data_IF_582842090744
#
_entry.id   IF_582842090744
#
_cell.length_a   1.000
_cell.length_b   1.000
_cell.length_c   1.000
_cell.angle_alpha   90.00
_cell.angle_beta   90.00
_cell.angle_gamma   90.00
#
_symmetry.space_group_name_H-M   'P 1'
#
loop_
_entity.id
_entity.type
_entity.pdbx_description
1 polymer ?
#
# COMPACT_ATOMS: atom_id res chain seq x y z
N UNK A 1 -70.92 -41.44 56.98
CA UNK A 1 -70.01 -41.12 56.12
C UNK A 1 -68.86 -40.16 56.03
N UNK A 2 -68.07 -41.10 56.96
CA UNK A 2 -67.15 -40.26 57.55
C UNK A 2 -65.81 -41.25 57.85
N UNK A 3 -66.12 -42.66 57.77
CA UNK A 3 -64.71 -43.40 58.04
C UNK A 3 -64.09 -44.07 57.09
N UNK A 4 -63.58 -43.55 55.84
CA UNK A 4 -63.31 -44.18 54.44
C UNK A 4 -62.64 -43.85 54.22
N UNK A 5 -62.23 -42.45 54.53
CA UNK A 5 -60.97 -41.53 54.23
C UNK A 5 -60.00 -41.80 55.05
N UNK A 6 -59.63 -42.15 56.17
CA UNK A 6 -58.76 -42.60 57.21
C UNK A 6 -57.82 -43.63 56.96
N UNK A 7 -58.10 -44.45 56.08
CA UNK A 7 -57.54 -46.05 56.03
C UNK A 7 -56.59 -45.36 54.73
N UNK A 8 -57.31 -44.89 53.59
CA UNK A 8 -56.44 -44.49 52.44
C UNK A 8 -55.09 -43.63 52.58
N UNK A 9 -55.35 -42.30 53.35
CA UNK A 9 -54.00 -41.38 54.10
C UNK A 9 -52.87 -42.45 54.03
N UNK A 10 -53.32 -43.35 55.44
CA UNK A 10 -52.30 -44.10 56.40
C UNK A 10 -51.07 -45.06 55.30
N UNK A 11 -51.99 -45.40 54.34
CA UNK A 11 -51.52 -46.09 53.34
C UNK A 11 -50.74 -45.78 52.51
N UNK A 12 -50.67 -44.55 51.75
CA UNK A 12 -49.96 -43.54 50.89
C UNK A 12 -48.67 -42.98 51.67
N UNK A 13 -48.85 -43.07 52.97
CA UNK A 13 -47.95 -42.51 53.86
C UNK A 13 -46.45 -43.49 54.36
N UNK A 14 -47.28 -44.67 54.36
CA UNK A 14 -46.11 -45.84 54.73
C UNK A 14 -45.53 -46.38 53.20
N UNK A 15 -46.09 -46.16 52.25
CA UNK A 15 -45.40 -46.54 50.49
C UNK A 15 -44.56 -45.63 50.27
N UNK A 16 -44.70 -44.02 50.62
CA UNK A 16 -44.08 -42.90 50.49
C UNK A 16 -42.41 -43.15 51.29
N UNK A 17 -42.47 -43.71 52.55
CA UNK A 17 -41.84 -43.06 53.63
C UNK A 17 -40.49 -45.04 53.45
N UNK A 18 -41.55 -46.03 52.53
CA UNK A 18 -40.47 -47.48 52.26
C UNK A 18 -39.93 -46.81 50.78
N UNK A 19 -40.56 -46.13 49.93
CA UNK A 19 -40.16 -45.68 48.68
C UNK A 19 -38.25 -44.98 48.75
N UNK A 20 -38.58 -43.77 49.97
CA UNK A 20 -37.27 -43.28 50.40
C UNK A 20 -36.39 -43.64 50.99
N UNK A 21 -37.04 -44.79 51.66
CA UNK A 21 -35.84 -45.56 52.16
C UNK A 21 -35.10 -46.14 51.33
N UNK A 22 -35.84 -46.79 49.97
CA UNK A 22 -34.94 -47.81 49.43
C UNK A 22 -34.08 -47.05 48.64
N UNK A 23 -34.19 -45.80 48.15
CA UNK A 23 -33.69 -45.06 47.50
C UNK A 23 -32.18 -44.54 48.50
N UNK A 24 -32.22 -44.70 49.78
CA UNK A 24 -30.93 -44.50 50.35
C UNK A 24 -30.16 -45.52 50.44
N UNK A 25 -30.06 -46.71 50.37
CA UNK A 25 -29.69 -47.66 50.35
C UNK A 25 -28.95 -48.22 49.28
N UNK A 26 -28.64 -47.36 48.04
CA UNK A 26 -28.02 -47.77 46.90
C UNK A 26 -26.84 -46.93 46.51
N UNK A 27 -26.08 -46.38 48.17
CA UNK A 27 -24.97 -45.95 48.03
C UNK A 27 -23.55 -46.97 48.03
N UNK A 28 -22.82 -46.45 47.11
CA UNK A 28 -21.27 -47.96 47.39
C UNK A 28 -21.41 -47.99 48.83
N UNK A 29 -20.64 -49.22 49.38
CA UNK A 29 -20.17 -49.35 50.43
C UNK A 29 -18.93 -48.83 50.44
N UNK A 30 -18.69 -48.36 52.65
CA UNK A 30 -18.03 -47.13 52.54
C UNK A 30 -16.53 -48.02 51.89
N UNK A 31 -16.25 -49.41 51.79
CA UNK A 31 -15.30 -49.90 51.09
C UNK A 31 -15.21 -49.86 49.68
N UNK A 32 -16.20 -50.02 48.93
CA UNK A 32 -16.15 -49.30 47.47
C UNK A 32 -15.54 -48.05 47.20
N UNK A 33 -16.46 -47.10 47.91
CA UNK A 33 -16.13 -45.34 48.12
C UNK A 33 -14.58 -45.28 48.20
N UNK A 34 -14.20 -45.89 49.31
CA UNK A 34 -12.61 -45.95 49.03
C UNK A 34 -11.68 -46.51 48.71
N UNK A 35 -12.37 -47.63 47.63
CA UNK A 35 -11.37 -48.33 46.91
C UNK A 35 -11.17 -47.01 45.70
N UNK A 36 -12.81 -46.70 45.33
CA UNK A 36 -12.82 -45.72 44.07
C UNK A 36 -12.29 -44.65 44.18
N UNK A 37 -12.01 -43.84 45.89
CA UNK A 37 -11.13 -42.40 46.00
C UNK A 37 -9.42 -43.18 45.66
N UNK A 38 -8.92 -44.39 46.08
CA UNK A 38 -7.66 -44.09 45.93
C UNK A 38 -7.60 -44.53 44.42
N UNK A 39 -8.22 -45.18 43.28
CA UNK A 39 -8.20 -45.86 42.32
C UNK A 39 -8.29 -44.12 41.34
N UNK A 40 -9.22 -42.94 41.92
CA UNK A 40 -9.26 -41.54 41.10
C UNK A 40 -7.78 -40.68 41.87
N UNK A 41 -7.00 -41.10 42.75
CA UNK A 41 -5.97 -40.48 42.79
C UNK A 41 -5.06 -41.03 42.29
N UNK A 42 -4.91 -42.51 42.01
CA UNK A 42 -4.31 -43.44 41.15
C UNK A 42 -4.13 -42.71 39.78
N UNK A 43 -5.44 -42.57 39.15
CA UNK A 43 -5.54 -41.89 37.67
C UNK A 43 -5.22 -40.52 37.75
N UNK A 44 -5.74 -39.53 38.69
CA UNK A 44 -5.13 -37.93 38.33
C UNK A 44 -3.55 -38.01 38.22
N UNK A 45 -2.94 -38.60 38.99
CA UNK A 45 -1.27 -38.97 38.77
C UNK A 45 -0.79 -39.46 37.55
N UNK A 46 -1.90 -40.28 37.13
CA UNK A 46 -1.50 -40.88 36.01
C UNK A 46 -1.59 -39.71 34.77
N UNK A 47 -2.77 -39.37 35.05
CA UNK A 47 -3.06 -38.10 33.94
C UNK A 47 -1.82 -36.76 33.90
N UNK A 48 -1.72 -36.64 35.30
CA UNK A 48 -0.44 -35.59 35.49
C UNK A 48 1.06 -35.87 35.20
N UNK A 49 1.51 -37.16 34.74
CA UNK A 49 2.52 -38.04 34.78
C UNK A 49 2.38 -37.78 32.53
N UNK A 50 1.33 -37.64 32.36
CA UNK A 50 1.04 -38.19 30.91
C UNK A 50 1.00 -36.98 30.30
N UNK A 51 -0.09 -35.75 31.36
CA UNK A 51 0.81 -34.45 30.69
C UNK A 51 1.84 -34.17 30.52
N UNK A 52 2.68 -34.26 31.97
CA UNK A 52 3.85 -33.95 32.09
C UNK A 52 4.90 -34.85 30.57
N UNK A 53 4.42 -36.18 30.22
CA UNK A 53 5.30 -36.70 29.06
C UNK A 53 4.88 -36.04 27.93
N UNK A 54 3.50 -35.50 27.66
CA UNK A 54 3.10 -34.78 26.02
C UNK A 54 3.64 -33.32 26.26
N UNK A 55 3.99 -32.71 27.06
CA UNK A 55 4.59 -31.36 27.20
C UNK A 55 6.38 -31.58 26.89
N UNK A 56 6.62 -32.50 27.63
CA UNK A 56 8.05 -32.68 27.52
C UNK A 56 8.62 -32.94 25.88
N UNK A 57 7.55 -33.72 25.12
CA UNK A 57 7.69 -33.76 23.51
C UNK A 57 6.97 -32.74 22.32
N UNK A 58 5.74 -31.96 23.30
CA UNK A 58 5.66 -30.85 22.41
C UNK A 58 6.63 -29.77 22.09
N UNK A 59 7.31 -29.64 23.97
CA UNK A 59 8.20 -28.10 23.93
C UNK A 59 9.70 -29.33 23.68
N UNK A 60 9.91 -30.06 23.28
CA UNK A 60 11.14 -30.59 22.90
C UNK A 60 12.03 -29.09 22.57
N UNK A 61 13.31 -28.72 22.66
CA UNK A 61 14.08 -27.71 22.01
C UNK A 61 13.70 -27.94 20.69
N UNK A 62 14.14 -29.03 20.09
CA UNK A 62 15.12 -29.30 19.09
C UNK A 62 13.64 -29.13 17.88
N UNK A 63 12.36 -29.44 17.99
CA UNK A 63 11.25 -29.36 17.55
C UNK A 63 10.71 -27.77 16.85
N UNK A 64 11.27 -27.00 18.34
CA UNK A 64 10.61 -25.95 18.37
C UNK A 64 11.75 -24.93 17.62
N UNK A 65 12.73 -25.15 17.56
CA UNK A 65 13.63 -24.72 16.97
C UNK A 65 13.65 -24.97 15.32
N UNK A 66 13.50 -26.19 14.91
CA UNK A 66 12.57 -26.58 13.42
C UNK A 66 11.33 -25.60 13.03
N UNK A 67 10.22 -25.53 14.22
CA UNK A 67 9.07 -25.16 14.00
C UNK A 67 9.54 -23.43 13.96
N UNK A 68 10.41 -22.85 14.67
CA UNK A 68 11.17 -21.43 14.72
C UNK A 68 11.53 -21.09 12.59
N UNK A 69 12.42 -22.16 12.70
CA UNK A 69 13.05 -22.19 11.00
C UNK A 69 11.58 -21.56 10.22
N UNK A 70 10.66 -22.49 10.14
CA UNK A 70 9.75 -22.78 9.09
C UNK A 70 9.35 -20.85 9.33
N UNK A 71 8.97 -20.82 10.73
CA UNK A 71 8.17 -19.56 10.90
C UNK A 71 9.00 -18.54 10.46
N UNK A 72 10.46 -18.75 10.77
CA UNK A 72 11.21 -17.45 10.02
C UNK A 72 11.41 -17.32 8.41
N UNK A 73 11.23 -18.38 8.13
CA UNK A 73 10.89 -18.15 6.38
C UNK A 73 9.85 -17.64 5.85
N UNK A 74 8.63 -17.64 6.62
CA UNK A 74 7.65 -16.72 6.22
C UNK A 74 8.04 -15.13 6.80
N UNK A 75 9.15 -14.96 7.66
CA UNK A 75 9.16 -13.82 7.53
C UNK A 75 8.17 -13.55 9.10
N UNK A 76 7.84 -14.40 10.01
CA UNK A 76 6.77 -14.07 11.45
C UNK A 76 7.89 -13.80 12.45
N UNK A 77 8.04 -12.98 12.19
CA UNK A 77 8.70 -12.23 13.65
C UNK A 77 8.16 -12.49 15.13
N UNK A 78 6.84 -12.33 14.87
CA UNK A 78 5.96 -12.38 16.10
C UNK A 78 6.14 -13.91 16.47
N UNK A 79 5.41 -14.37 15.43
CA UNK A 79 5.93 -16.22 15.80
C UNK A 79 6.88 -16.70 16.55
N UNK A 80 8.25 -15.95 15.40
CA UNK A 80 9.76 -16.74 16.04
C UNK A 80 9.81 -16.24 17.72
N UNK A 81 9.49 -15.01 18.24
CA UNK A 81 9.27 -14.26 19.47
C UNK A 81 8.96 -15.53 19.94
N UNK A 82 7.11 -16.04 20.03
CA UNK A 82 6.41 -16.88 21.08
C UNK A 82 7.08 -18.21 20.94
N UNK A 83 7.95 -18.85 20.39
CA UNK A 83 8.90 -19.92 20.20
C UNK A 83 10.03 -19.65 20.89
N UNK A 84 10.77 -18.30 21.12
CA UNK A 84 11.74 -18.21 21.99
C UNK A 84 11.28 -18.15 23.09
N UNK A 85 9.78 -17.35 23.53
CA UNK A 85 9.63 -17.60 24.90
C UNK A 85 9.20 -19.08 25.16
N UNK A 86 8.69 -19.77 24.67
CA UNK A 86 8.29 -21.45 24.76
C UNK A 86 9.85 -22.19 25.30
N UNK A 87 10.46 -21.80 24.47
CA UNK A 87 12.14 -22.42 24.89
C UNK A 87 12.36 -22.10 25.65
N UNK A 88 12.44 -20.44 26.59
CA UNK A 88 12.96 -20.09 27.51
C UNK A 88 12.31 -20.31 28.77
N UNK A 89 10.94 -20.90 28.56
CA UNK A 89 9.96 -20.99 29.78
C UNK A 89 10.20 -23.07 30.07
N UNK A 90 10.32 -23.36 29.19
CA UNK A 90 10.66 -25.19 29.23
C UNK A 90 11.87 -25.48 29.57
N UNK A 91 12.86 -25.01 28.45
CA UNK A 91 14.16 -25.20 28.60
C UNK A 91 15.53 -23.97 28.66
N UNK A 92 15.24 -23.24 29.93
CA UNK A 92 16.35 -21.76 29.83
C UNK A 92 17.48 -22.19 29.49
N UNK A 93 18.64 -23.54 29.65
CA UNK A 93 19.63 -23.84 29.25
C UNK A 93 19.88 -24.43 27.78
N UNK A 94 18.59 -24.63 26.93
CA UNK A 94 19.03 -25.27 25.83
C UNK A 94 19.99 -24.50 25.10
N UNK A 95 20.86 -25.07 23.67
CA UNK A 95 21.57 -24.21 23.20
C UNK A 95 20.67 -23.77 21.31
N UNK A 96 19.38 -24.62 21.67
CA UNK A 96 18.33 -24.08 20.70
C UNK A 96 18.39 -22.08 20.68
N UNK A 97 17.66 -22.16 22.49
CA UNK A 97 17.55 -20.84 22.67
C UNK A 97 18.62 -19.72 22.08
N UNK A 98 19.84 -19.99 21.55
CA UNK A 98 20.71 -19.24 20.63
C UNK A 98 20.74 -19.15 19.39
N UNK A 99 20.40 -20.12 18.98
CA UNK A 99 19.87 -20.45 17.87
C UNK A 99 19.08 -19.78 17.37
N UNK A 100 17.13 -19.51 18.10
CA UNK A 100 16.32 -19.13 17.53
C UNK A 100 16.47 -17.75 17.90
N UNK A 101 17.36 -17.21 18.42
CA UNK A 101 17.62 -15.64 19.34
C UNK A 101 18.19 -15.29 17.67
N UNK A 102 19.22 -15.80 16.74
CA UNK A 102 20.05 -15.87 15.94
C UNK A 102 19.00 -15.65 14.46
N UNK A 103 18.16 -16.26 14.66
CA UNK A 103 17.06 -16.24 13.69
C UNK A 103 16.34 -14.88 13.97
N UNK A 104 15.49 -14.37 14.82
CA UNK A 104 14.92 -13.05 15.26
C UNK A 104 15.69 -11.78 14.65
N UNK A 105 17.14 -11.83 15.03
CA UNK A 105 18.09 -10.68 14.69
C UNK A 105 18.24 -10.23 13.45
N UNK A 106 18.24 -12.11 12.84
CA UNK A 106 18.52 -11.79 11.45
C UNK A 106 17.27 -10.82 10.71
N UNK A 107 15.70 -11.31 11.08
CA UNK A 107 14.86 -10.84 10.73
C UNK A 107 14.89 -9.31 10.76
N UNK A 108 15.12 -8.56 12.61
CA UNK A 108 15.01 -7.64 12.78
C UNK A 108 16.03 -6.69 11.82
N UNK A 109 17.40 -7.03 11.58
CA UNK A 109 18.34 -6.57 10.62
C UNK A 109 17.76 -6.51 9.26
N UNK A 110 17.30 -7.10 8.56
CA UNK A 110 16.41 -7.51 7.44
C UNK A 110 15.08 -6.39 7.40
N UNK A 111 14.36 -6.14 8.78
CA UNK A 111 13.41 -5.18 8.59
C UNK A 111 13.91 -3.75 8.34
N UNK A 112 14.82 -3.72 9.37
CA UNK A 112 15.17 -2.34 9.55
C UNK A 112 16.06 -1.73 8.49
N UNK A 113 16.63 -2.74 7.48
CA UNK A 113 17.63 -2.65 6.20
C UNK A 113 16.47 -2.09 4.96
N UNK A 114 15.72 -2.52 4.98
CA UNK A 114 14.40 -2.25 4.19
C UNK A 114 13.72 -0.79 4.83
N UNK A 115 13.43 -1.04 5.81
CA UNK A 115 12.60 0.58 6.39
C UNK A 115 13.64 1.65 5.87
N UNK A 116 15.17 1.23 6.21
CA UNK A 116 16.25 2.60 5.99
C UNK A 116 16.44 2.20 4.11
N UNK A 117 16.60 1.29 3.65
CA UNK A 117 16.53 1.51 1.93
C UNK A 117 15.24 2.17 1.50
N UNK A 118 13.41 2.25 2.05
CA UNK A 118 12.40 3.06 1.96
C UNK A 118 12.93 4.47 2.22
N UNK A 119 13.57 4.79 3.60
CA UNK A 119 13.52 5.98 3.92
C UNK A 119 14.89 6.98 2.85
N UNK A 120 15.94 6.05 2.97
CA UNK A 120 16.77 6.50 1.84
C UNK A 120 15.70 6.88 -0.24
N UNK A 121 14.89 5.70 0.11
CA UNK A 121 14.34 6.43 -1.62
C UNK A 121 13.51 7.63 -1.93
N UNK A 122 12.96 7.60 -0.41
CA UNK A 122 11.93 8.48 0.18
C UNK A 122 13.00 10.03 -0.06
N UNK A 123 14.02 9.90 0.92
CA UNK A 123 14.72 11.53 0.57
C UNK A 123 15.44 11.71 -0.70
N UNK A 124 15.62 10.44 -1.85
CA UNK A 124 16.20 10.55 -2.98
C UNK A 124 15.41 11.73 -3.79
N UNK A 125 14.28 11.32 -3.79
CA UNK A 125 13.43 11.23 -4.83
C UNK A 125 13.05 13.03 -4.23
N UNK A 126 12.61 13.34 -2.67
CA UNK A 126 12.58 15.03 -2.38
C UNK A 126 13.75 15.34 -2.78
N UNK A 127 14.65 15.13 -2.49
CA UNK A 127 15.66 15.54 -3.45
C UNK A 127 16.22 16.05 -4.47
N UNK A 128 15.53 15.37 -5.35
CA UNK A 128 15.23 15.11 -6.73
C UNK A 128 13.83 16.50 -6.91
N UNK A 129 12.99 16.23 -6.65
CA UNK A 129 11.91 17.56 -6.59
C UNK A 129 12.41 18.66 -6.04
N UNK A 130 13.37 19.25 -5.03
CA UNK A 130 13.72 20.29 -4.94
C UNK A 130 14.53 20.51 -5.64
N UNK A 131 15.43 19.97 -6.75
CA UNK A 131 16.35 20.61 -7.39
C UNK A 131 15.77 20.63 -8.55
N UNK A 132 14.29 20.22 -9.05
CA UNK A 132 13.53 20.52 -9.93
C UNK A 132 13.16 22.14 -10.27
N UNK A 133 12.35 22.11 -9.04
CA UNK A 133 11.75 24.02 -8.81
C UNK A 133 13.24 24.59 -8.54
N UNK A 134 14.46 24.52 -7.84
CA UNK A 134 15.67 25.43 -7.59
C UNK A 134 16.09 25.88 -9.17
N UNK A 135 15.93 25.03 -10.04
CA UNK A 135 16.22 24.98 -11.98
C UNK A 135 15.43 26.05 -12.63
N UNK A 136 14.35 26.09 -12.20
CA UNK A 136 13.42 26.90 -12.87
C UNK A 136 13.61 28.40 -13.24
N UNK A 137 13.45 28.53 -14.53
CA UNK A 137 13.64 30.37 -14.94
C UNK A 137 12.26 31.07 -14.72
N UNK A 138 12.48 32.06 -13.89
CA UNK A 138 11.03 32.68 -13.93
C UNK A 138 10.91 33.65 -14.62
N UNK A 139 9.60 34.19 -14.85
CA UNK A 139 9.14 35.59 -15.68
C UNK A 139 8.41 35.86 -14.76
N UNK A 140 8.17 37.36 -14.43
CA UNK A 140 6.97 38.00 -13.83
C UNK A 140 6.10 38.45 -14.72
N UNK A 141 4.77 38.39 -15.15
CA UNK A 141 3.79 39.17 -15.60
C UNK A 141 3.31 40.28 -14.71
N UNK A 142 3.92 41.42 -14.28
CA UNK A 142 3.43 42.32 -13.16
C UNK A 142 1.62 42.73 -13.52
N UNK A 143 1.60 42.70 -15.11
CA UNK A 143 0.34 43.04 -15.26
C UNK A 143 -0.54 42.14 -14.68
N UNK A 144 -0.60 41.19 -15.27
CA UNK A 144 -1.41 40.06 -14.52
C UNK A 144 -1.13 39.51 -13.04
N UNK A 145 -0.05 39.31 -12.89
CA UNK A 145 0.12 39.19 -11.57
C UNK A 145 0.42 38.05 -11.32
N UNK A 146 1.07 37.34 -12.52
CA UNK A 146 1.67 36.04 -12.62
C UNK A 146 3.04 35.71 -12.90
N UNK A 147 3.41 34.30 -11.89
CA UNK A 147 4.84 34.06 -12.48
C UNK A 147 4.30 33.01 -12.78
N UNK A 148 5.48 32.91 -14.42
CA UNK A 148 5.31 32.16 -15.11
C UNK A 148 7.02 31.25 -14.65
N UNK A 149 6.67 30.01 -14.33
CA UNK A 149 8.15 28.99 -14.76
C UNK A 149 8.42 28.14 -15.21
N UNK A 150 9.74 27.95 -16.06
CA UNK A 150 10.13 26.97 -17.69
C UNK A 150 11.21 26.32 -16.72
N UNK A 151 10.88 25.08 -17.83
CA UNK A 151 12.01 24.13 -17.97
C UNK A 151 13.42 25.00 -18.66
N UNK A 152 14.53 25.16 -17.57
CA UNK A 152 15.64 26.13 -18.25
C UNK A 152 16.28 25.79 -19.41
N UNK A 153 16.32 24.47 -19.45
CA UNK A 153 17.37 23.78 -20.71
C UNK A 153 16.26 23.02 -21.76
N UNK A 154 15.04 23.82 -21.98
CA UNK A 154 13.95 23.13 -22.90
C UNK A 154 13.01 24.00 -23.14
N UNK A 155 13.80 25.33 -23.87
CA UNK A 155 13.04 26.26 -24.20
C UNK A 155 11.85 26.04 -25.24
N UNK A 156 10.80 26.23 -25.65
CA UNK A 156 9.28 25.49 -26.36
C UNK A 156 9.63 26.73 -27.62
N UNK A 157 9.67 26.82 -28.62
CA UNK A 157 9.41 27.09 -30.24
C UNK A 157 8.34 27.15 -30.74
N UNK A 158 7.35 27.70 -31.02
CA UNK A 158 6.47 27.69 -31.69
C UNK A 158 6.59 26.77 -33.09
N UNK A 159 7.41 27.48 -33.88
CA UNK A 159 7.90 26.94 -35.23
C UNK A 159 8.88 26.08 -35.49
N UNK A 160 8.49 25.23 -33.97
CA UNK A 160 9.66 23.55 -34.30
C UNK A 160 8.43 22.74 -33.47
N UNK A 161 8.62 21.31 -34.11
CA UNK A 161 7.76 20.40 -34.01
C UNK A 161 8.15 19.42 -32.37
N UNK A 162 7.20 20.03 -31.54
CA UNK A 162 7.74 20.12 -29.68
C UNK A 162 6.46 19.80 -28.90
N UNK A 163 6.43 19.47 -27.72
CA UNK A 163 5.89 19.15 -26.73
C UNK A 163 6.63 19.24 -25.73
N UNK A 164 5.79 20.76 -24.36
CA UNK A 164 6.39 20.64 -23.65
C UNK A 164 5.21 21.48 -22.24
N UNK A 165 6.15 21.35 -20.90
CA UNK A 165 5.17 21.76 -19.83
C UNK A 165 5.88 23.01 -19.80
N UNK A 166 4.54 23.97 -19.11
CA UNK A 166 5.47 24.99 -18.21
C UNK A 166 4.30 25.09 -16.96
N UNK A 167 4.76 26.18 -15.74
CA UNK A 167 3.83 26.57 -15.06
C UNK A 167 3.33 28.15 -14.73
N UNK A 168 2.24 28.34 -14.49
CA UNK A 168 1.69 29.24 -13.84
C UNK A 168 1.97 29.47 -12.16
N UNK A 169 1.38 30.47 -11.42
CA UNK A 169 1.39 31.18 -10.25
C UNK A 169 0.63 32.06 -9.89
N UNK A 170 -0.10 32.22 -9.52
CA UNK A 170 -1.01 33.45 -9.38
C UNK A 170 -1.67 33.25 -7.88
N UNK A 171 -0.98 34.31 -6.70
CA UNK A 171 -2.06 33.99 -5.14
C UNK A 171 -2.09 33.03 -4.82
N UNK A 172 -0.72 32.06 -5.23
CA UNK A 172 -0.65 30.77 -4.29
C UNK A 172 -1.23 29.72 -5.85
N UNK A 173 -1.94 29.73 -5.98
CA UNK A 173 -2.29 28.98 -7.04
C UNK A 173 -1.25 28.63 -8.26
N UNK A 174 -1.24 27.56 -8.21
CA UNK A 174 -0.03 26.62 -9.40
C UNK A 174 -1.08 25.96 -10.27
N UNK A 175 -0.45 26.62 -11.70
CA UNK A 175 -1.57 25.10 -12.35
C UNK A 175 -0.28 24.93 -13.44
N UNK A 176 -0.72 23.79 -14.20
CA UNK A 176 0.16 23.27 -15.71
C UNK A 176 -0.64 23.74 -16.70
N UNK A 177 0.42 23.69 -17.60
CA UNK A 177 0.12 24.14 -18.71
C UNK A 177 0.75 23.55 -20.27
N UNK A 178 -0.12 22.34 -21.15
CA UNK A 178 0.70 21.66 -22.25
C UNK A 178 0.87 22.62 -23.26
N UNK A 179 1.59 22.53 -23.90
CA UNK A 179 2.02 23.47 -25.62
C UNK A 179 2.49 22.18 -26.36
N UNK A 180 1.54 22.25 -27.39
CA UNK A 180 1.88 21.19 -28.76
C UNK A 180 2.15 22.08 -29.76
N UNK A 181 3.57 21.84 -30.65
CA UNK A 181 3.46 22.45 -31.87
C UNK A 181 3.96 21.79 -33.32
N UNK A 182 3.65 21.89 -34.01
CA UNK A 182 3.86 21.64 -35.53
C UNK A 182 4.39 22.31 -36.57
N UNK A 183 5.16 22.28 -36.97
CA UNK A 183 6.08 23.12 -38.21
C UNK A 183 5.79 22.33 -39.51
N UNK A 184 5.95 22.92 -40.87
CA UNK A 184 6.38 21.97 -41.83
C UNK A 184 5.92 23.00 -43.15
N UNK A 185 6.31 22.61 -43.86
CA UNK A 185 5.79 23.23 -45.35
C UNK A 185 4.25 23.62 -46.13
N UNK A 186 3.71 23.01 -45.58
CA UNK A 186 1.88 23.47 -45.52
C UNK A 186 1.48 22.95 -44.04
N UNK A 187 0.16 24.03 -43.94
CA UNK A 187 -0.63 23.96 -43.22
C UNK A 187 -1.41 22.49 -42.75
N UNK A 188 -1.74 22.29 -41.85
CA UNK A 188 -2.09 20.63 -41.40
C UNK A 188 -3.77 20.97 -40.94
N UNK A 189 -4.16 22.48 -40.10
CA UNK A 189 -4.91 22.63 -39.74
C UNK A 189 -6.02 21.72 -38.49
N UNK A 190 -4.50 21.10 -38.03
CA UNK A 190 -4.98 20.03 -36.97
C UNK A 190 -6.81 20.63 -36.01
N UNK A 191 -7.22 20.20 -35.83
CA UNK A 191 -8.30 19.55 -35.37
C UNK A 191 -8.14 18.56 -33.96
N UNK A 192 -7.30 17.96 -33.91
CA UNK A 192 -7.45 16.42 -32.76
C UNK A 192 -5.66 16.86 -32.65
N UNK A 193 -5.49 16.77 -31.15
CA UNK A 193 -4.16 16.32 -30.71
C UNK A 193 -4.27 14.98 -29.57
N UNK A 194 -3.12 14.30 -29.76
CA UNK A 194 -2.94 12.96 -29.26
C UNK A 194 -2.03 12.79 -28.35
N UNK A 195 -1.48 12.04 -26.92
CA UNK A 195 -0.02 11.87 -26.43
C UNK A 195 -0.70 9.98 -26.05
N UNK A 196 0.24 9.52 -26.70
CA UNK A 196 0.17 8.14 -26.33
C UNK A 196 1.39 7.70 -25.72
N UNK A 197 1.56 6.38 -25.08
CA UNK A 197 2.80 5.83 -24.56
C UNK A 197 2.70 4.37 -24.01
N UNK A 198 3.30 3.34 -24.94
CA UNK A 198 3.12 2.07 -24.61
C UNK A 198 2.34 1.78 -24.84
N UNK A 199 1.23 2.07 -26.30
CA UNK A 199 -0.43 1.79 -26.50
C UNK A 199 -1.68 2.22 -25.71
N UNK A 200 -1.21 3.45 -24.75
CA UNK A 200 -2.08 3.89 -24.09
C UNK A 200 -2.30 5.45 -25.01
N UNK A 201 -3.26 5.72 -25.15
CA UNK A 201 -3.30 6.78 -25.84
C UNK A 201 -4.25 8.48 -25.26
N UNK A 202 -4.13 9.10 -24.76
CA UNK A 202 -4.99 10.33 -24.38
C UNK A 202 -5.04 11.46 -25.08
N UNK A 203 -6.58 11.95 -25.97
CA UNK A 203 -6.97 12.93 -26.88
C UNK A 203 -6.77 14.37 -25.48
N UNK A 204 -5.95 14.92 -25.81
CA UNK A 204 -5.67 16.82 -25.45
C UNK A 204 -6.58 17.31 -26.64
N UNK A 205 -8.11 17.64 -25.52
CA UNK A 205 -8.94 18.69 -25.95
C UNK A 205 -8.16 20.07 -26.17
N UNK A 206 -9.11 20.84 -27.26
CA UNK A 206 -8.65 22.19 -26.65
C UNK A 206 -9.60 22.97 -27.99
N UNK A 207 -9.92 24.30 -27.45
CA UNK A 207 -10.79 24.95 -28.11
C UNK A 207 -10.09 25.71 -29.47
N UNK A 208 -10.49 25.11 -30.89
CA UNK A 208 -10.07 25.66 -31.84
C UNK A 208 -9.45 27.33 -32.03
N UNK A 209 -10.22 27.86 -31.32
CA UNK A 209 -10.37 29.55 -31.45
C UNK A 209 -9.94 30.12 -30.09
N UNK A 210 -9.53 29.37 -29.35
CA UNK A 210 -8.89 30.15 -27.93
C UNK A 210 -7.62 29.84 -28.02
N UNK A 211 -7.48 28.11 -27.98
CA UNK A 211 -6.07 27.54 -27.30
C UNK A 211 -4.89 27.19 -28.58
N UNK A 212 -5.64 27.76 -29.88
CA UNK A 212 -4.78 26.95 -31.35
C UNK A 212 -4.91 28.49 -31.92
N UNK A 213 -3.39 28.91 -31.98
CA UNK A 213 -2.39 29.82 -33.24
C UNK A 213 -1.81 29.24 -34.21
N UNK A 214 -1.64 30.18 -35.12
CA UNK A 214 -1.10 29.51 -36.29
C UNK A 214 -0.66 30.90 -36.73
N UNK A 215 1.02 30.62 -37.62
CA UNK A 215 2.07 31.60 -37.57
C UNK A 215 2.54 31.07 -39.16
N UNK A 216 3.15 32.12 -39.45
CA UNK A 216 4.17 31.98 -40.80
C UNK A 216 5.28 32.40 -41.25
N UNK A 217 6.22 32.28 -41.37
CA UNK A 217 7.14 33.05 -42.29
C UNK A 217 8.24 31.87 -43.26
N UNK A 218 8.99 32.99 -44.21
CA UNK A 218 9.80 32.40 -45.16
C UNK A 218 9.31 31.20 -45.81
N UNK A 219 8.25 30.72 -46.22
CA UNK A 219 7.78 29.61 -46.78
C UNK A 219 7.19 28.36 -45.37
N UNK A 220 7.61 28.65 -44.35
CA UNK A 220 7.42 27.34 -43.32
C UNK A 220 6.24 28.16 -42.49
N UNK A 221 5.43 27.26 -42.16
CA UNK A 221 4.08 27.77 -41.36
C UNK A 221 4.31 26.67 -40.07
N UNK A 222 3.54 26.76 -38.84
CA UNK A 222 3.53 26.63 -37.66
C UNK A 222 2.12 26.98 -37.02
N UNK A 223 1.38 25.55 -36.65
CA UNK A 223 0.36 25.69 -35.66
C UNK A 223 0.70 24.67 -34.23
N UNK A 224 -0.07 25.61 -32.99
CA UNK A 224 0.55 25.34 -31.86
C UNK A 224 -0.99 25.20 -31.23
N UNK A 225 -1.00 24.82 -30.13
CA UNK A 225 -1.64 24.61 -29.26
C UNK A 225 -1.11 24.62 -27.58
N UNK A 226 -1.90 25.34 -27.29
CA UNK A 226 -1.84 25.84 -25.37
C UNK A 226 -3.05 25.73 -24.27
N UNK A 227 -2.78 24.48 -23.73
CA UNK A 227 -4.04 24.65 -23.22
C UNK A 227 -3.94 23.59 -21.55
N UNK A 228 -4.28 24.18 -20.44
CA UNK A 228 -4.59 23.94 -19.53
C UNK A 228 -4.87 22.55 -18.42
N UNK A 229 -3.77 22.26 -18.24
CA UNK A 229 -3.61 20.23 -17.82
C UNK A 229 -4.41 20.50 -16.93
N UNK A 230 -5.34 19.10 -17.28
CA UNK A 230 -6.12 18.56 -16.18
C UNK A 230 -5.76 17.59 -15.51
N UNK A 231 -6.77 17.41 -14.66
CA UNK A 231 -5.98 15.79 -13.31
C UNK A 231 -5.93 14.81 -14.07
N UNK A 232 -6.89 14.72 -15.09
CA UNK A 232 -6.37 13.37 -16.10
C UNK A 232 -5.49 13.34 -16.87
N UNK A 233 -5.21 14.65 -17.56
CA UNK A 233 -4.31 14.58 -18.47
C UNK A 233 -2.69 14.33 -17.54
N UNK A 234 -2.47 15.60 -16.22
CA UNK A 234 -1.56 14.86 -15.16
C UNK A 234 -1.25 13.21 -14.94
N UNK A 235 -1.95 13.06 -14.20
CA UNK A 235 -2.02 11.26 -14.39
C UNK A 235 -1.34 10.72 -15.56
N UNK A 236 -1.63 11.43 -16.90
CA UNK A 236 -1.65 10.67 -17.98
C UNK A 236 -0.06 10.80 -18.16
N UNK A 237 0.38 12.24 -17.93
CA UNK A 237 2.01 12.10 -18.29
C UNK A 237 2.79 12.05 -17.47
N UNK A 238 2.43 12.19 -16.29
CA UNK A 238 3.13 10.96 -15.00
C UNK A 238 3.84 9.64 -15.48
N UNK A 239 2.70 9.05 -16.12
CA UNK A 239 2.88 7.64 -16.90
C UNK A 239 3.67 7.82 -18.17
N UNK A 240 3.27 8.85 -18.87
CA UNK A 240 4.07 9.11 -20.12
C UNK A 240 5.92 8.86 -20.26
N UNK A 241 5.85 9.71 -19.10
CA UNK A 241 7.43 10.22 -19.16
C UNK A 241 8.23 8.90 -18.70
N UNK A 242 7.81 7.75 -18.29
CA UNK A 242 8.62 6.81 -17.98
C UNK A 242 8.23 5.48 -19.15
N UNK A 243 7.55 5.96 -20.36
CA UNK A 243 6.91 4.79 -21.74
C UNK A 243 8.30 4.90 -22.07
N UNK A 244 8.24 3.95 -22.49
CA UNK A 244 9.44 3.42 -23.59
C UNK A 244 8.97 3.86 -25.08
N UNK A 245 7.81 4.09 -26.03
CA UNK A 245 7.38 4.79 -26.81
C UNK A 245 6.84 5.79 -26.84
N UNK A 246 6.67 7.11 -26.48
CA UNK A 246 5.83 8.14 -26.62
C UNK A 246 6.04 9.26 -27.63
N UNK A 247 4.87 9.14 -28.17
CA UNK A 247 4.34 9.81 -29.42
C UNK A 247 3.34 10.78 -29.13
N UNK A 248 3.73 11.99 -30.23
CA UNK A 248 2.36 12.66 -30.13
C UNK A 248 2.12 12.86 -31.38
N UNK A 249 0.18 13.11 -31.84
CA UNK A 249 -0.10 12.93 -33.06
C UNK A 249 -1.07 14.09 -33.01
N UNK A 250 -1.12 14.90 -34.12
CA UNK A 250 -1.74 16.26 -34.59
C UNK A 250 -2.86 15.16 -35.83
N UNK A 251 -3.70 16.25 -35.96
CA UNK A 251 -4.48 15.35 -37.07
C UNK A 251 -5.73 16.12 -37.50
N UNK A 252 -5.43 16.84 -38.71
CA UNK A 252 -6.16 18.06 -39.51
C UNK A 252 -6.31 17.22 -40.53
N UNK A 253 -6.19 18.72 -41.55
CA UNK A 253 -5.90 18.16 -43.35
C UNK A 253 -5.18 16.80 -43.59
N UNK A 254 -4.40 16.45 -42.66
CA UNK A 254 -2.88 15.45 -42.54
C UNK A 254 -2.73 14.83 -41.61
N UNK A 255 -2.53 13.90 -41.22
CA UNK A 255 -2.27 13.33 -39.92
C UNK A 255 -0.62 13.02 -40.05
N UNK A 256 -0.01 14.33 -38.84
CA UNK A 256 1.52 14.27 -38.12
C UNK A 256 1.43 13.77 -36.95
N UNK A 257 2.06 12.65 -36.83
CA UNK A 257 2.90 11.57 -35.54
C UNK A 257 4.20 11.95 -35.64
N UNK A 258 5.05 11.85 -34.68
CA UNK A 258 6.17 12.00 -34.13
C UNK A 258 6.79 11.47 -32.68
N UNK A 259 7.50 11.28 -32.65
CA UNK A 259 8.11 10.25 -31.46
C UNK A 259 8.83 11.43 -30.47
N UNK A 260 8.82 12.01 -29.17
CA UNK A 260 9.00 12.56 -28.46
C UNK A 260 10.22 12.08 -28.18
N UNK A 261 11.20 13.21 -27.98
CA UNK A 261 12.88 13.42 -27.63
C UNK A 261 13.00 13.01 -26.14
N UNK A 262 13.74 12.44 -25.69
CA UNK A 262 14.47 12.06 -24.71
C UNK A 262 14.63 13.10 -23.47
N UNK A 263 14.86 14.95 -24.20
CA UNK A 263 14.91 15.67 -23.62
C UNK A 263 13.60 16.03 -23.54
N UNK A 264 12.43 16.46 -24.29
CA UNK A 264 10.99 16.43 -23.76
C UNK A 264 10.66 15.75 -23.10
N UNK A 265 11.20 14.41 -22.41
CA UNK A 265 9.92 13.69 -21.82
C UNK A 265 11.16 14.14 -20.32
N UNK A 266 12.15 14.80 -20.28
CA UNK A 266 12.98 14.69 -19.15
C UNK A 266 12.04 16.22 -18.61
N UNK A 267 12.43 16.88 -18.98
CA UNK A 267 11.67 18.24 -19.61
C UNK A 267 10.17 18.28 -19.12
N UNK A 268 9.63 17.66 -19.09
CA UNK A 268 7.87 17.10 -19.05
C UNK A 268 8.08 16.99 -17.77
N UNK A 269 8.93 15.47 -17.00
CA UNK A 269 8.65 15.05 -15.99
C UNK A 269 9.99 16.16 -14.79
N UNK A 270 10.27 17.02 -14.98
CA UNK A 270 11.18 17.93 -14.39
C UNK A 270 9.86 18.82 -14.08
N UNK A 271 9.20 19.37 -14.78
CA UNK A 271 7.74 20.23 -14.58
C UNK A 271 6.65 19.63 -13.90
N UNK A 272 6.49 18.18 -14.33
CA UNK A 272 5.41 17.57 -12.85
C UNK A 272 6.35 17.41 -11.66
N UNK A 273 7.60 17.47 -11.37
CA UNK A 273 8.05 16.91 -10.16
C UNK A 273 7.57 18.47 -9.57
N UNK A 274 8.58 19.04 -9.90
CA UNK A 274 7.98 21.22 -9.75
C UNK A 274 6.99 21.53 -9.35
N UNK A 275 6.39 21.40 -9.88
CA UNK A 275 4.81 21.35 -9.52
C UNK A 275 4.26 20.96 -8.73
N UNK A 276 4.26 19.59 -8.57
CA UNK A 276 3.99 18.36 -7.39
C UNK A 276 4.64 19.51 -6.06
N UNK A 277 5.54 19.83 -5.98
CA UNK A 277 6.85 20.66 -5.02
C UNK A 277 5.56 21.80 -4.53
N UNK A 278 5.66 23.07 -5.56
CA UNK A 278 4.94 24.09 -5.51
C UNK A 278 3.47 23.72 -5.21
N UNK A 279 2.95 23.14 -5.72
CA UNK A 279 1.23 22.77 -4.90
C UNK A 279 1.81 22.53 -3.95
N UNK A 280 2.60 21.56 -3.13
CA UNK A 280 2.46 21.22 -1.70
C UNK A 280 3.16 22.45 -0.86
N UNK A 281 3.38 23.15 -1.44
CA UNK A 281 4.51 24.10 -0.50
C UNK A 281 3.00 25.28 -0.28
N UNK A 282 2.29 25.23 -1.29
CA UNK A 282 1.59 26.30 -1.19
C UNK A 282 0.03 26.17 -0.57
N UNK A 283 -0.28 24.86 -0.30
CA UNK A 283 -1.25 24.30 0.30
C UNK A 283 -1.25 24.69 1.89
N UNK A 284 0.60 24.57 2.74
CA UNK A 284 0.81 25.03 4.05
C UNK A 284 0.73 26.50 3.82
N UNK A 285 0.63 27.32 3.27
CA UNK A 285 0.90 28.53 3.70
C UNK A 285 -0.46 29.28 3.44
N UNK A 286 -1.46 28.11 3.07
CA UNK A 286 -2.96 28.83 3.29
C UNK A 286 -3.81 28.47 4.59
#
# INVERSE_FOLDING_TARGET
MKRSYFIFSMQKNVFFAFLVFTLIACGPSKKEYNDLKLENVSLLSQVDSLNNELDAYRYAPSKLLADARLVAQNKDKVGVIQILDQIKKYHPEAIECAEVQKLLDRLETEEEAKIAAEERKKEQERQERLRAVKKLKKEVDDVQQITWYYNPYFTHYNNTNMTSLYMGERNGNVWLRLKMSYTGDDWIFFEQAFLSYDGNTQQIFFNKYDDKETDNASGDVWEWIDVSVSESHLAFLKEMVNGKSVKMQLTGKYTKTRTLSANEKRAIKEMILAYEVLQAENYWKQ
#
